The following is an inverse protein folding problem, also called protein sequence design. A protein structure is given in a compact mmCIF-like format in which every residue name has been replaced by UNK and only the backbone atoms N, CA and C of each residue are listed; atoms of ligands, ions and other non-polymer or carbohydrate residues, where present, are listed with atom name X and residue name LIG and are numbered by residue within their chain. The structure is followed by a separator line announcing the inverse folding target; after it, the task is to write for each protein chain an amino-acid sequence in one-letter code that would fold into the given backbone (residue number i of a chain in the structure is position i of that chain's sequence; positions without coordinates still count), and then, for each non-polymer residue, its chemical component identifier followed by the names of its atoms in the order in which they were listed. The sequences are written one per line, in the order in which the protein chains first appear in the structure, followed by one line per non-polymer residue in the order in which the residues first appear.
data_IF_528433469336
#
_entry.id   IF_528433469336
#
_cell.length_a   1.000
_cell.length_b   1.000
_cell.length_c   1.000
_cell.angle_alpha   90.00
_cell.angle_beta   90.00
_cell.angle_gamma   90.00
#
_symmetry.space_group_name_H-M   'P 1'
#
loop_
_entity.id
_entity.type
_entity.pdbx_description
1 polymer ?
#
# COMPACT_ATOMS: atom_id res chain seq x y z
N UNK A 1 -23.63 17.64 -24.50
CA UNK A 1 -23.39 16.59 -25.10
C UNK A 1 -23.47 16.43 -26.58
N UNK A 2 -22.93 16.04 -27.48
CA UNK A 2 -22.83 15.41 -28.99
C UNK A 2 -23.72 14.33 -29.27
N UNK A 3 -24.08 14.67 -29.94
CA UNK A 3 -24.95 13.33 -30.28
C UNK A 3 -24.83 13.01 -32.02
N UNK A 4 -24.06 11.74 -32.36
CA UNK A 4 -23.50 11.13 -33.46
C UNK A 4 -24.42 9.78 -33.46
N UNK A 5 -24.83 10.17 -35.22
CA UNK A 5 -25.55 8.96 -35.82
C UNK A 5 -24.82 8.02 -36.16
N UNK A 6 -24.92 6.31 -36.07
CA UNK A 6 -23.58 5.59 -36.46
C UNK A 6 -24.10 5.32 -38.03
N UNK A 7 -23.15 4.93 -38.95
CA UNK A 7 -23.45 5.13 -40.31
C UNK A 7 -23.60 3.52 -40.42
N UNK A 8 -23.67 2.80 -41.28
CA UNK A 8 -23.71 1.29 -41.55
C UNK A 8 -23.41 1.39 -43.20
N UNK A 9 -22.20 0.63 -43.29
CA UNK A 9 -21.81 -0.10 -44.82
C UNK A 9 -22.14 -1.20 -45.26
N UNK A 10 -22.09 -1.42 -46.35
CA UNK A 10 -22.88 -2.48 -47.52
C UNK A 10 -22.19 -4.05 -47.11
N UNK A 11 -20.82 -3.67 -46.39
CA UNK A 11 -20.27 -5.01 -45.86
C UNK A 11 -20.98 -5.11 -44.62
N UNK A 12 -21.30 -4.31 -43.79
CA UNK A 12 -21.55 -5.05 -42.49
C UNK A 12 -21.03 -3.99 -41.73
N UNK A 13 -20.05 -3.54 -41.57
CA UNK A 13 -19.33 -2.35 -40.89
C UNK A 13 -19.57 -1.23 -40.24
N UNK A 14 -19.61 -0.66 -39.17
CA UNK A 14 -20.33 0.64 -38.89
C UNK A 14 -18.83 1.64 -38.40
N UNK A 15 -19.78 2.82 -38.70
CA UNK A 15 -18.29 4.01 -38.65
C UNK A 15 -19.70 4.96 -37.54
N UNK A 16 -18.65 5.61 -36.46
CA UNK A 16 -19.24 7.12 -35.87
C UNK A 16 -17.99 8.27 -36.28
N UNK A 17 -18.84 9.27 -36.43
CA UNK A 17 -17.65 10.68 -36.19
C UNK A 17 -17.38 11.07 -35.25
N UNK A 18 -16.12 11.34 -35.24
CA UNK A 18 -15.09 12.17 -33.56
C UNK A 18 -15.59 13.34 -33.84
N UNK A 19 -15.29 14.14 -32.69
CA UNK A 19 -15.66 15.18 -32.97
C UNK A 19 -14.47 15.98 -33.57
N UNK A 20 -14.62 16.88 -34.31
CA UNK A 20 -13.60 17.68 -35.00
C UNK A 20 -12.53 18.12 -34.08
N UNK A 21 -13.30 19.20 -32.95
CA UNK A 21 -12.18 19.94 -31.71
C UNK A 21 -11.61 18.61 -30.78
N UNK A 22 -11.99 17.53 -30.80
CA UNK A 22 -11.17 16.13 -30.12
C UNK A 22 -9.77 15.84 -30.87
N UNK A 23 -10.21 15.70 -32.58
CA UNK A 23 -9.38 15.22 -33.52
C UNK A 23 -8.28 16.06 -33.57
N UNK A 24 -8.50 17.42 -33.86
CA UNK A 24 -7.59 18.25 -34.30
C UNK A 24 -6.57 18.62 -32.59
N UNK A 25 -7.12 18.68 -31.63
CA UNK A 25 -6.48 18.28 -30.25
C UNK A 25 -5.36 17.43 -30.18
N UNK A 26 -5.48 16.20 -31.02
CA UNK A 26 -5.11 14.60 -30.81
C UNK A 26 -4.20 14.77 -31.34
N UNK A 27 -4.07 15.86 -32.77
CA UNK A 27 -2.90 15.89 -34.14
C UNK A 27 -3.56 14.46 -34.60
N UNK A 28 -4.53 14.23 -34.88
CA UNK A 28 -5.18 12.83 -35.74
C UNK A 28 -5.88 13.86 -37.05
N UNK A 29 -5.24 12.84 -38.13
CA UNK A 29 -5.64 13.28 -39.54
C UNK A 29 -5.63 11.97 -40.42
N UNK A 30 -5.59 12.08 -41.63
CA UNK A 30 -6.55 10.85 -42.41
C UNK A 30 -5.43 10.10 -42.73
N UNK A 31 -5.64 9.15 -42.40
CA UNK A 31 -4.88 7.77 -42.07
C UNK A 31 -4.64 7.66 -40.61
N UNK A 32 -4.74 8.18 -39.77
CA UNK A 32 -4.14 8.31 -38.19
C UNK A 32 -4.96 6.84 -38.17
N UNK A 33 -4.25 6.07 -37.10
CA UNK A 33 -4.80 4.58 -36.42
C UNK A 33 -4.82 5.07 -34.77
N UNK A 34 -6.21 4.82 -34.79
CA UNK A 34 -6.24 4.95 -33.19
C UNK A 34 -6.91 3.50 -32.52
N UNK A 35 -6.68 3.33 -31.32
CA UNK A 35 -7.22 1.90 -30.68
C UNK A 35 -8.47 2.28 -30.24
N UNK A 36 -9.07 1.43 -30.28
CA UNK A 36 -10.71 1.01 -30.21
C UNK A 36 -10.88 0.00 -29.17
N UNK A 37 -11.35 -0.03 -27.88
CA UNK A 37 -11.65 -1.03 -26.74
C UNK A 37 -12.57 -1.12 -26.23
N UNK A 38 -13.45 -2.43 -26.05
CA UNK A 38 -14.60 -2.14 -25.67
C UNK A 38 -14.19 -2.35 -23.89
N UNK A 39 -14.45 -1.33 -23.33
CA UNK A 39 -14.57 -1.49 -21.51
C UNK A 39 -14.99 -2.48 -20.93
N UNK A 40 -14.98 -2.89 -19.47
CA UNK A 40 -15.96 -4.07 -19.10
C UNK A 40 -17.67 -3.73 -19.30
N UNK A 41 -17.74 -2.31 -18.97
CA UNK A 41 -19.33 -1.95 -19.16
C UNK A 41 -19.67 -1.79 -20.71
N UNK A 42 -19.52 -2.52 -21.67
CA UNK A 42 -19.57 -2.56 -22.93
C UNK A 42 -19.52 -1.01 -23.78
N UNK A 43 -18.97 -0.74 -22.97
CA UNK A 43 -18.41 1.13 -23.85
C UNK A 43 -17.37 1.23 -24.33
N UNK A 44 -17.26 1.55 -25.85
CA UNK A 44 -16.45 2.02 -26.78
C UNK A 44 -15.35 2.84 -26.07
N UNK A 45 -13.80 2.88 -25.73
CA UNK A 45 -13.40 3.91 -25.75
C UNK A 45 -12.02 4.04 -26.96
N UNK A 46 -12.11 5.16 -27.26
CA UNK A 46 -11.07 5.83 -28.27
C UNK A 46 -9.48 6.01 -27.51
N UNK A 47 -8.50 5.96 -27.99
CA UNK A 47 -7.57 6.44 -27.55
C UNK A 47 -6.61 6.66 -28.94
N UNK A 48 -6.32 7.82 -29.09
CA UNK A 48 -5.72 8.60 -30.25
C UNK A 48 -4.17 8.60 -30.28
N UNK A 49 -3.36 8.25 -29.00
CA UNK A 49 -1.97 7.23 -28.61
C UNK A 49 -1.75 5.61 -29.20
N UNK A 50 -2.34 5.12 -30.31
CA UNK A 50 -2.06 4.00 -30.33
C UNK A 50 -0.76 3.79 -30.57
N UNK A 51 0.16 2.99 -29.65
CA UNK A 51 1.65 2.29 -30.14
C UNK A 51 3.03 3.40 -29.30
N UNK A 52 2.42 5.07 -28.84
CA UNK A 52 3.05 5.49 -28.48
C UNK A 52 3.48 5.43 -27.19
N UNK A 53 4.92 4.99 -26.85
CA UNK A 53 5.08 5.38 -25.15
C UNK A 53 4.72 5.82 -24.68
N UNK A 54 4.31 6.11 -23.09
CA UNK A 54 4.40 7.23 -22.24
C UNK A 54 4.95 7.74 -22.30
N UNK A 55 5.19 9.56 -22.55
CA UNK A 55 6.19 10.18 -22.38
C UNK A 55 6.70 10.21 -20.85
N UNK A 56 7.70 10.08 -20.39
CA UNK A 56 7.86 10.26 -19.15
C UNK A 56 6.99 11.94 -18.14
N UNK A 57 6.39 11.48 -17.36
CA UNK A 57 5.91 12.03 -16.61
C UNK A 57 6.85 13.05 -15.44
N UNK A 58 6.98 14.12 -16.03
CA UNK A 58 7.95 14.98 -14.73
C UNK A 58 7.90 16.22 -14.11
N UNK A 59 7.81 16.37 -12.98
CA UNK A 59 7.42 17.19 -11.92
C UNK A 59 8.78 18.14 -11.53
N UNK A 60 8.18 19.04 -11.79
CA UNK A 60 9.55 20.60 -10.82
C UNK A 60 9.09 21.11 -10.03
N UNK A 61 10.05 20.83 -8.82
CA UNK A 61 9.87 21.51 -7.25
C UNK A 61 11.09 22.24 -7.22
N UNK A 62 10.38 23.10 -6.31
CA UNK A 62 11.49 24.06 -5.24
C UNK A 62 11.94 23.85 -4.11
N UNK A 63 12.96 23.64 -3.44
CA UNK A 63 13.06 23.31 -2.10
C UNK A 63 12.41 24.20 -1.04
N UNK A 64 11.03 23.39 -0.55
CA UNK A 64 10.31 23.82 0.64
C UNK A 64 10.67 23.30 2.01
N UNK A 65 10.73 23.79 3.13
CA UNK A 65 10.43 23.18 4.60
C UNK A 65 9.71 21.57 4.69
N UNK A 66 8.93 21.40 3.17
CA UNK A 66 8.26 20.11 3.23
C UNK A 66 8.71 19.45 2.20
N UNK A 67 10.10 19.60 1.89
CA UNK A 67 10.32 19.25 0.42
C UNK A 67 10.18 17.07 0.61
N UNK A 68 10.58 16.83 1.98
CA UNK A 68 10.17 15.15 1.38
C UNK A 68 9.22 14.86 1.61
N UNK A 69 7.90 15.71 1.67
CA UNK A 69 6.49 15.60 1.72
C UNK A 69 6.15 15.63 0.18
N UNK A 70 6.96 16.74 -0.49
CA UNK A 70 6.52 16.95 -1.76
C UNK A 70 7.10 15.87 -2.96
N UNK A 71 8.29 14.93 -2.62
CA UNK A 71 8.43 14.43 -3.18
C UNK A 71 8.16 12.69 -3.08
N UNK A 72 7.64 12.78 -2.08
CA UNK A 72 6.43 11.76 -1.44
C UNK A 72 5.38 11.51 -2.50
N UNK A 73 4.53 12.77 -2.71
CA UNK A 73 3.72 13.22 -2.91
C UNK A 73 3.52 12.47 -4.71
N UNK A 74 4.81 13.64 -5.47
CA UNK A 74 4.61 13.33 -6.75
C UNK A 74 5.20 12.00 -6.99
N UNK A 75 5.91 11.19 -6.38
CA UNK A 75 5.98 9.60 -6.21
C UNK A 75 5.04 9.25 -6.37
N UNK A 76 4.06 9.07 -5.72
CA UNK A 76 2.62 8.55 -5.01
C UNK A 76 1.67 8.98 -6.16
N UNK A 77 1.80 9.94 -7.52
CA UNK A 77 0.96 10.46 -7.82
C UNK A 77 1.59 10.13 -9.41
N UNK A 78 2.84 8.84 -9.25
CA UNK A 78 3.40 8.60 -10.81
C UNK A 78 3.97 9.04 -11.38
N UNK A 79 4.31 10.31 -11.02
CA UNK A 79 5.66 11.00 -11.82
C UNK A 79 6.92 9.94 -11.82
N UNK A 80 7.23 10.60 -13.34
CA UNK A 80 8.86 9.46 -13.67
C UNK A 80 9.63 9.92 -13.22
N UNK A 81 10.01 11.31 -13.33
CA UNK A 81 10.78 12.38 -12.73
C UNK A 81 10.45 13.32 -11.99
N UNK A 82 11.26 13.24 -10.77
CA UNK A 82 11.28 14.59 -9.75
C UNK A 82 12.69 15.06 -10.10
N UNK A 83 12.29 16.62 -10.25
CA UNK A 83 13.53 17.50 -9.86
C UNK A 83 12.90 18.35 -9.17
N UNK A 84 14.34 18.74 -8.51
CA UNK A 84 14.37 19.55 -7.24
C UNK A 84 15.51 20.77 -7.85
N UNK A 85 15.06 21.59 -8.06
CA UNK A 85 15.52 22.88 -8.55
C UNK A 85 15.26 24.00 -7.56
N UNK A 86 16.72 24.78 -7.41
CA UNK A 86 16.80 26.08 -6.72
C UNK A 86 17.52 27.31 -7.34
N UNK A 87 17.36 28.53 -7.30
CA UNK A 87 17.77 29.54 -7.67
C UNK A 87 19.13 29.80 -7.87
N UNK A 88 19.42 29.29 -6.39
CA UNK A 88 21.21 29.40 -6.47
C UNK A 88 21.54 28.16 -6.12
N UNK A 89 21.54 27.96 -4.87
CA UNK A 89 21.82 26.15 -4.78
C UNK A 89 21.02 25.60 -3.81
N UNK A 90 20.95 23.89 -4.00
CA UNK A 90 20.36 23.10 -2.80
C UNK A 90 21.50 22.90 -1.34
N UNK A 91 20.93 23.47 -0.56
CA UNK A 91 21.62 22.74 0.82
C UNK A 91 22.24 21.61 1.29
N UNK A 92 22.84 21.60 2.28
CA UNK A 92 23.28 19.72 2.23
C UNK A 92 21.82 19.41 3.25
N UNK A 93 21.39 20.41 4.27
CA UNK A 93 20.28 19.30 4.83
C UNK A 93 18.90 19.11 3.45
N UNK A 94 18.71 20.22 2.55
CA UNK A 94 17.98 19.52 1.68
C UNK A 94 18.68 18.47 1.11
N UNK A 95 19.76 18.18 0.98
CA UNK A 95 20.40 16.99 -0.35
C UNK A 95 19.73 16.12 0.54
N UNK A 96 20.02 15.83 1.87
CA UNK A 96 19.66 14.67 2.84
C UNK A 96 18.25 13.99 2.92
N UNK A 97 17.65 15.28 2.83
CA UNK A 97 16.26 15.03 2.83
C UNK A 97 15.59 14.64 1.33
N UNK A 98 16.28 14.90 0.93
CA UNK A 98 16.12 14.01 -0.76
C UNK A 98 16.56 12.38 -0.75
N UNK A 99 17.88 12.31 -0.02
CA UNK A 99 18.21 10.94 -0.01
C UNK A 99 17.58 10.14 0.71
N UNK A 100 16.90 11.01 2.09
CA UNK A 100 15.81 10.12 2.89
C UNK A 100 14.92 10.12 2.27
N UNK A 101 14.12 11.25 1.56
CA UNK A 101 12.81 10.59 0.92
C UNK A 101 13.29 9.14 -0.09
N UNK A 102 13.71 9.46 -0.89
CA UNK A 102 14.48 8.32 -1.76
C UNK A 102 14.38 7.23 -1.38
N UNK A 103 15.44 7.16 -0.96
CA UNK A 103 15.29 5.59 -0.04
C UNK A 103 13.81 4.97 0.91
N UNK A 104 13.05 5.44 0.85
CA UNK A 104 11.60 5.27 0.76
C UNK A 104 10.46 4.66 0.16
N UNK A 105 11.40 5.06 -1.14
CA UNK A 105 10.35 4.92 -2.18
C UNK A 105 11.19 3.99 -2.93
N UNK A 106 10.32 2.69 -3.48
CA UNK A 106 10.52 1.89 -4.58
C UNK A 106 10.78 2.54 -5.37
N UNK A 107 12.43 1.64 -6.02
CA UNK A 107 13.02 2.40 -7.48
C UNK A 107 12.69 3.77 -7.73
N UNK A 108 13.05 4.85 -7.18
CA UNK A 108 13.20 6.39 -7.32
C UNK A 108 14.59 6.44 -6.92
N UNK A 109 15.40 6.64 -8.29
CA UNK A 109 17.29 6.76 -7.43
C UNK A 109 17.62 8.08 -8.26
N UNK A 110 18.64 8.80 -7.15
CA UNK A 110 19.19 9.67 -7.76
C UNK A 110 20.00 9.62 -9.30
N UNK A 111 19.47 10.31 -10.07
CA UNK A 111 20.16 9.99 -11.28
C UNK A 111 21.21 11.25 -11.61
N UNK A 112 20.99 12.71 -11.05
CA UNK A 112 21.90 13.89 -11.59
C UNK A 112 21.47 14.36 -10.02
N UNK A 113 23.29 15.29 -9.80
CA UNK A 113 22.88 16.11 -8.71
C UNK A 113 23.95 17.08 -8.91
N UNK A 114 23.65 18.21 -9.11
CA UNK A 114 24.90 19.16 -9.37
C UNK A 114 24.42 20.54 -8.08
N UNK A 115 25.16 21.67 -8.43
CA UNK A 115 24.84 22.65 -7.36
C UNK A 115 23.43 23.01 -7.25
N UNK A 116 22.34 23.45 -7.91
CA UNK A 116 21.16 23.73 -8.28
C UNK A 116 20.00 23.24 -8.85
N UNK A 117 20.53 21.83 -8.65
CA UNK A 117 19.63 20.88 -9.16
C UNK A 117 19.78 19.14 -8.60
N UNK A 118 18.51 18.77 -8.49
CA UNK A 118 19.03 17.13 -8.14
C UNK A 118 17.59 16.87 -9.06
N UNK A 119 17.64 15.71 -9.60
CA UNK A 119 17.17 14.85 -10.49
C UNK A 119 16.89 13.42 -10.17
N UNK A 120 15.62 13.01 -9.81
CA UNK A 120 15.20 11.47 -9.55
C UNK A 120 14.36 11.38 -10.33
N UNK A 121 14.63 9.91 -10.59
CA UNK A 121 13.74 8.88 -11.64
C UNK A 121 13.57 7.39 -11.30
N UNK A 122 12.05 7.13 -11.30
CA UNK A 122 11.69 6.02 -10.77
C UNK A 122 11.85 5.38 -11.92
N UNK A 123 12.84 3.90 -11.91
CA UNK A 123 12.87 3.09 -12.80
C UNK A 123 12.82 1.95 -13.41
N UNK A 124 10.78 2.06 -12.26
CA UNK A 124 9.90 0.60 -12.37
C UNK A 124 8.87 0.58 -13.59
N UNK A 125 9.22 -0.25 -14.55
CA UNK A 125 7.93 -0.39 -15.41
C UNK A 125 7.18 -0.79 -15.14
N UNK A 126 5.75 0.12 -14.54
CA UNK A 126 4.58 -0.56 -13.82
C UNK A 126 4.00 -1.67 -14.40
N UNK A 127 4.10 -2.45 -15.13
CA UNK A 127 3.04 -3.30 -16.21
C UNK A 127 4.00 -4.79 -15.55
N UNK A 128 5.06 -4.44 -14.93
CA UNK A 128 6.10 -5.55 -14.13
C UNK A 128 5.45 -5.99 -12.48
N UNK A 129 4.37 -5.13 -12.23
CA UNK A 129 4.24 -5.02 -10.90
C UNK A 129 2.66 -5.29 -10.41
N UNK A 130 2.22 -6.19 -10.61
CA UNK A 130 1.00 -6.54 -10.63
C UNK A 130 0.45 -6.37 -8.61
N UNK A 131 -0.52 -5.29 -8.14
CA UNK A 131 -1.06 -5.22 -6.51
C UNK A 131 -1.10 -6.19 -6.21
N UNK A 132 -1.25 -7.49 -6.77
CA UNK A 132 -2.09 -8.55 -5.76
C UNK A 132 -0.40 -8.86 -5.48
N UNK A 133 0.60 -9.24 -6.18
CA UNK A 133 1.63 -9.92 -5.46
C UNK A 133 2.78 -8.70 -5.14
N UNK A 134 2.55 -7.06 -5.04
CA UNK A 134 2.98 -6.32 -3.72
C UNK A 134 2.09 -6.59 -2.70
N UNK A 135 0.94 -6.31 -2.68
CA UNK A 135 0.53 -6.79 -1.55
C UNK A 135 0.18 -8.30 -0.65
N UNK A 136 0.32 -9.39 -1.47
CA UNK A 136 1.03 -11.18 -0.80
C UNK A 136 2.32 -10.47 -0.21
N UNK A 137 3.27 -9.76 -0.86
CA UNK A 137 5.23 -9.28 -0.33
C UNK A 137 4.67 -8.83 1.38
N UNK A 138 3.78 -7.24 1.34
CA UNK A 138 3.79 -6.75 2.41
C UNK A 138 3.10 -7.38 3.40
N UNK A 139 2.07 -8.41 2.94
CA UNK A 139 1.66 -8.95 4.40
C UNK A 139 2.43 -9.79 4.70
N UNK A 140 3.36 -10.83 3.54
CA UNK A 140 4.42 -11.46 4.18
C UNK A 140 5.27 -11.18 5.24
N UNK A 141 5.70 -9.92 5.02
CA UNK A 141 6.76 -9.43 5.79
C UNK A 141 5.90 -8.63 7.04
N UNK A 142 4.57 -8.27 7.42
CA UNK A 142 4.37 -7.65 7.98
C UNK A 142 3.19 -8.98 9.13
N UNK A 143 3.25 -10.02 8.42
CA UNK A 143 2.59 -11.30 9.34
C UNK A 143 3.76 -11.59 10.34
N UNK A 144 4.77 -11.98 9.39
CA UNK A 144 5.60 -12.04 10.11
C UNK A 144 6.53 -11.27 11.16
N UNK A 145 6.40 -9.78 11.07
CA UNK A 145 6.68 -9.34 12.04
C UNK A 145 5.60 -9.00 13.59
N UNK A 146 4.70 -9.39 13.00
CA UNK A 146 3.54 -9.75 14.37
C UNK A 146 3.94 -10.75 15.22
N UNK A 147 4.43 -11.96 14.77
CA UNK A 147 4.94 -13.41 15.16
C UNK A 147 5.95 -12.93 15.92
N UNK A 148 7.01 -12.45 15.18
CA UNK A 148 8.54 -12.14 15.78
C UNK A 148 8.78 -11.37 16.85
N UNK A 149 7.96 -10.23 16.81
CA UNK A 149 7.34 -8.99 18.12
C UNK A 149 6.95 -9.78 18.96
N UNK A 150 5.86 -10.69 19.04
CA UNK A 150 5.40 -11.46 20.02
C UNK A 150 6.46 -12.39 20.81
N UNK A 151 7.04 -13.12 19.93
CA UNK A 151 8.44 -14.22 19.98
C UNK A 151 9.53 -13.22 21.13
N UNK A 152 9.80 -12.21 20.47
CA UNK A 152 10.71 -11.28 21.15
C UNK A 152 10.20 -11.02 22.57
N UNK A 153 9.43 -10.26 22.64
CA UNK A 153 8.65 -10.30 23.98
C UNK A 153 8.82 -11.17 25.31
N UNK A 154 8.42 -12.88 24.58
CA UNK A 154 8.27 -13.61 24.96
C UNK A 154 9.60 -14.42 25.87
N UNK A 155 10.51 -14.30 24.80
CA UNK A 155 11.94 -14.95 25.00
C UNK A 155 12.28 -13.57 25.79
N UNK A 156 12.16 -12.46 25.65
CA UNK A 156 13.34 -11.38 26.12
C UNK A 156 14.30 -10.92 25.14
N UNK A 157 14.02 -11.09 23.72
CA UNK A 157 14.91 -10.75 22.61
C UNK A 157 15.15 -9.74 22.17
N UNK A 158 15.91 -8.66 22.21
CA UNK A 158 16.06 -7.35 22.32
C UNK A 158 16.52 -7.21 20.77
N UNK A 159 17.33 -8.06 20.60
CA UNK A 159 17.66 -8.18 18.89
C UNK A 159 16.56 -8.21 18.20
N UNK A 160 15.60 -9.50 18.26
CA UNK A 160 14.64 -9.73 17.81
C UNK A 160 14.03 -8.77 17.62
N UNK A 161 13.58 -7.78 18.56
CA UNK A 161 12.64 -6.79 18.42
C UNK A 161 13.21 -5.65 17.78
N UNK A 162 14.40 -5.29 17.55
CA UNK A 162 15.20 -4.18 16.73
C UNK A 162 14.86 -4.77 15.34
N UNK A 163 15.34 -6.05 15.35
CA UNK A 163 14.91 -6.66 13.69
C UNK A 163 13.11 -6.10 13.50
N UNK A 164 12.61 -6.06 13.96
CA UNK A 164 11.24 -6.28 14.16
C UNK A 164 10.96 -4.47 13.28
N UNK A 165 11.24 -3.67 14.24
CA UNK A 165 11.62 -2.80 14.03
C UNK A 165 12.32 -2.09 12.64
N UNK A 166 13.13 -2.70 12.20
CA UNK A 166 14.05 -2.22 11.03
C UNK A 166 13.03 -2.56 9.93
N UNK A 167 12.30 -3.90 9.88
CA UNK A 167 11.53 -3.87 8.63
C UNK A 167 10.16 -3.58 8.71
N UNK A 168 9.76 -2.41 9.56
CA UNK A 168 8.59 -2.16 9.55
C UNK A 168 9.06 -0.85 8.24
N UNK A 169 10.00 -0.16 7.99
CA UNK A 169 10.33 0.85 6.49
C UNK A 169 9.91 0.11 5.35
N UNK A 170 10.30 -1.58 5.86
CA UNK A 170 10.30 -2.44 4.24
C UNK A 170 8.25 -2.53 3.70
N UNK A 171 7.61 -2.93 4.75
CA UNK A 171 6.27 -2.56 4.61
C UNK A 171 5.78 -1.49 4.55
N UNK A 172 6.20 0.15 5.03
CA UNK A 172 5.94 0.98 4.61
C UNK A 172 6.35 1.53 2.94
N UNK A 173 7.63 1.17 2.33
CA UNK A 173 7.71 1.14 1.08
C UNK A 173 7.26 0.15 0.20
N UNK A 174 6.83 -1.06 0.34
CA UNK A 174 5.92 -2.06 -0.34
C UNK A 174 4.43 -0.90 -0.21
N UNK A 175 4.01 -0.07 0.41
CA UNK A 175 2.72 0.52 0.90
C UNK A 175 2.37 1.52 0.09
N UNK A 176 3.83 2.22 0.13
CA UNK A 176 3.93 3.48 -1.34
C UNK A 176 3.90 2.65 -2.47
N UNK A 177 4.53 1.63 -3.00
CA UNK A 177 4.81 1.53 -4.31
C UNK A 177 3.42 0.44 -4.41
N UNK A 178 2.92 -0.09 -4.33
CA UNK A 178 1.39 -0.30 -4.14
C UNK A 178 0.33 0.98 -4.90
N UNK A 179 0.10 1.73 -3.77
CA UNK A 179 -0.37 2.95 -3.83
C UNK A 179 0.17 3.99 -5.51
N UNK A 180 1.42 3.70 -5.58
CA UNK A 180 1.80 4.50 -6.88
C UNK A 180 1.66 3.64 -8.32
N UNK A 181 1.46 2.86 -7.78
CA UNK A 181 0.90 1.72 -9.08
C UNK A 181 -0.90 1.35 -9.25
N UNK A 182 -1.31 1.67 -8.31
CA UNK A 182 -2.64 1.70 -7.90
C UNK A 182 -3.37 3.41 -8.55
N UNK A 183 -2.24 4.42 -8.40
CA UNK A 183 -2.77 5.16 -9.18
C UNK A 183 -2.70 5.72 -10.32
N UNK A 184 -1.53 5.49 -10.97
CA UNK A 184 -0.92 4.53 -12.08
C UNK A 184 -1.74 4.03 -12.95
N UNK A 185 -2.40 3.04 -12.70
CA UNK A 185 -3.47 1.80 -13.43
C UNK A 185 -4.91 3.09 -13.70
N UNK A 186 -4.77 3.84 -11.97
CA UNK A 186 -6.35 4.44 -12.37
C UNK A 186 -5.82 5.65 -13.85
N UNK A 187 -5.39 6.44 -13.67
CA UNK A 187 -4.79 7.52 -14.68
C UNK A 187 -4.67 7.00 -16.31
N UNK A 188 -4.10 5.93 -16.28
CA UNK A 188 -4.07 5.11 -17.27
C UNK A 188 -4.76 3.64 -17.90
N UNK A 189 -5.55 3.94 -18.71
CA UNK A 189 -6.56 2.61 -18.66
C UNK A 189 -5.90 1.85 -19.63
N UNK A 190 -5.03 1.47 -20.34
CA UNK A 190 -4.63 0.71 -21.09
C UNK A 190 -3.48 0.06 -19.77
N UNK A 191 -3.19 0.37 -18.70
CA UNK A 191 -2.44 -0.46 -17.64
C UNK A 191 -3.45 -1.38 -16.71
N UNK A 192 -4.93 -1.09 -16.77
CA UNK A 192 -5.75 -1.77 -16.31
C UNK A 192 -6.03 -2.98 -17.17
N UNK A 193 -6.09 -2.83 -18.54
CA UNK A 193 -6.00 -4.02 -18.96
C UNK A 193 -4.40 -5.11 -19.13
N UNK A 194 -3.92 -4.74 -19.32
CA UNK A 194 -2.31 -5.50 -19.00
C UNK A 194 -2.58 -5.73 -17.35
N UNK A 195 -2.39 -5.21 -16.36
CA UNK A 195 -2.75 -5.87 -15.22
C UNK A 195 -3.81 -6.97 -15.14
N UNK A 196 -4.60 -6.71 -15.50
CA UNK A 196 -6.37 -7.29 -15.17
C UNK A 196 -7.07 -6.80 -13.71
N UNK A 197 -6.93 -5.65 -13.37
CA UNK A 197 -7.49 -4.98 -12.78
C UNK A 197 -8.15 -3.57 -12.91
N UNK A 198 -9.19 -3.78 -12.61
CA UNK A 198 -10.39 -2.70 -12.72
C UNK A 198 -10.15 -1.46 -11.28
N UNK A 199 -10.32 -0.41 -11.99
CA UNK A 199 -10.34 0.53 -11.22
C UNK A 199 -10.75 0.66 -9.56
N UNK A 200 -12.26 -0.26 -9.62
CA UNK A 200 -12.96 -0.59 -8.61
C UNK A 200 -12.18 -1.39 -7.57
N UNK A 201 -11.30 -2.42 -8.20
CA UNK A 201 -10.18 -3.37 -7.27
C UNK A 201 -9.38 -2.39 -6.40
N UNK A 202 -9.12 -1.03 -6.84
CA UNK A 202 -7.99 -0.52 -6.96
C UNK A 202 -7.88 -0.10 -5.23
N UNK A 203 -9.53 0.44 -5.03
CA UNK A 203 -9.98 0.83 -4.46
C UNK A 203 -9.59 -0.12 -2.81
N UNK A 204 -10.06 -1.43 -2.87
CA UNK A 204 -9.93 -2.17 -2.04
C UNK A 204 -8.53 -2.42 -1.69
N UNK A 205 -7.92 -2.77 -3.11
CA UNK A 205 -6.25 -2.85 -2.67
C UNK A 205 -5.82 -1.90 -1.79
N UNK A 206 -5.89 -0.73 -2.14
CA UNK A 206 -5.52 0.74 -1.24
C UNK A 206 -5.97 0.49 -0.08
N UNK A 207 -7.61 0.31 0.74
CA UNK A 207 -7.17 0.21 1.88
C UNK A 207 -6.57 -1.11 2.46
N UNK A 208 -6.95 -2.35 1.73
CA UNK A 208 -6.17 -3.20 2.35
C UNK A 208 -4.85 -3.12 2.56
N UNK A 209 -3.92 -2.90 1.72
CA UNK A 209 -2.84 -2.76 2.14
C UNK A 209 -2.45 -1.88 3.16
N UNK A 210 -3.08 -0.43 3.51
CA UNK A 210 -3.04 0.18 4.52
C UNK A 210 -3.42 -0.18 5.72
N UNK A 211 -4.26 -1.68 5.81
CA UNK A 211 -4.42 -2.16 7.27
C UNK A 211 -3.54 -3.26 7.74
N UNK A 212 -2.86 -3.31 6.43
CA UNK A 212 -1.88 -4.39 6.53
C UNK A 212 -0.58 -3.74 6.72
N UNK A 213 -0.40 -2.43 6.24
CA UNK A 213 0.83 -1.75 6.69
C UNK A 213 0.87 -1.14 8.73
N UNK A 214 -1.05 -0.83 8.68
CA UNK A 214 -0.93 -0.72 10.12
C UNK A 214 -0.66 -2.05 10.93
N UNK A 215 -0.96 -3.02 10.66
CA UNK A 215 -0.59 -4.48 11.22
C UNK A 215 1.09 -4.30 11.58
N UNK A 216 1.92 -4.08 10.23
CA UNK A 216 3.18 -3.70 10.56
C UNK A 216 3.91 -2.81 11.55
N UNK A 217 2.93 -1.41 11.43
CA UNK A 217 3.07 -0.23 12.59
C UNK A 217 3.13 -1.01 13.58
N UNK A 218 1.78 -2.02 14.31
CA UNK A 218 1.54 -2.22 15.82
C UNK A 218 3.01 -3.69 16.06
N UNK A 219 3.32 -4.21 14.97
CA UNK A 219 4.16 -4.64 15.58
C UNK A 219 5.36 -4.30 15.98
N UNK A 220 5.81 -3.23 14.89
CA UNK A 220 6.93 -2.14 15.28
C UNK A 220 6.62 -1.72 16.93
N UNK A 221 5.31 -1.34 17.10
CA UNK A 221 5.47 -1.00 18.32
C UNK A 221 5.33 -1.45 19.21
N UNK A 222 4.66 -2.68 19.32
CA UNK A 222 5.40 -4.26 20.00
C UNK A 222 7.01 -4.78 20.66
N UNK A 223 7.44 -4.52 19.68
CA UNK A 223 8.82 -4.07 19.51
C UNK A 223 9.77 -2.64 20.35
N UNK A 224 9.34 -1.89 20.16
CA UNK A 224 9.80 -0.64 20.53
C UNK A 224 9.37 -1.13 22.33
N UNK A 225 8.25 -1.97 22.59
CA UNK A 225 8.00 -1.91 23.75
C UNK A 225 8.96 -3.36 24.46
N UNK A 226 9.18 -4.02 23.70
CA UNK A 226 10.57 -5.03 23.74
C UNK A 226 11.61 -4.47 24.53
N UNK A 227 12.09 -3.58 23.53
CA UNK A 227 13.27 -2.59 23.77
C UNK A 227 13.70 -2.20 25.11
N UNK A 228 12.05 -1.35 25.28
CA UNK A 228 11.96 -0.65 26.34
C UNK A 228 12.28 -1.39 27.93
N UNK A 229 11.47 -2.95 28.02
CA UNK A 229 11.53 -3.58 28.58
C UNK A 229 13.33 -4.24 28.86
N UNK A 230 14.42 -4.28 28.14
CA UNK A 230 15.07 -4.49 27.97
C UNK A 230 15.69 -6.11 28.54
N UNK A 231 15.27 -6.73 27.76
CA UNK A 231 14.57 -8.24 28.08
C UNK A 231 14.38 -8.84 29.26
N UNK A 232 13.98 -7.68 29.99
CA UNK A 232 13.25 -8.21 31.18
C UNK A 232 12.30 -9.62 30.56
N UNK A 233 12.22 -10.45 31.18
CA UNK A 233 11.54 -11.52 31.04
C UNK A 233 10.03 -11.30 31.67
N UNK A 234 8.36 -11.59 31.31
CA UNK A 234 7.86 -11.51 31.83
C UNK A 234 7.23 -12.73 32.90
N UNK A 235 5.99 -12.07 33.47
CA UNK A 235 5.31 -13.39 34.33
C UNK A 235 5.15 -14.59 33.41
N UNK A 236 5.47 -15.80 33.70
CA UNK A 236 4.69 -17.01 32.80
C UNK A 236 3.27 -17.15 32.72
N UNK A 237 2.31 -16.51 33.82
CA UNK A 237 0.86 -16.60 33.51
C UNK A 237 0.55 -15.24 32.64
N UNK A 238 1.30 -14.36 32.22
CA UNK A 238 1.04 -13.20 31.38
C UNK A 238 1.80 -13.52 30.30
N UNK A 239 2.63 -14.40 29.79
CA UNK A 239 3.20 -14.29 28.84
C UNK A 239 2.02 -15.55 27.94
N UNK A 240 1.61 -16.45 28.72
CA UNK A 240 0.66 -17.60 28.24
C UNK A 240 -0.44 -16.96 27.98
N UNK A 241 -1.49 -15.82 28.50
CA UNK A 241 -2.17 -15.08 28.37
C UNK A 241 -1.37 -14.28 26.71
N UNK A 242 -0.34 -13.64 26.74
CA UNK A 242 -0.36 -12.55 25.42
C UNK A 242 -0.57 -13.97 24.08
N UNK A 243 0.28 -15.46 24.59
CA UNK A 243 0.39 -15.88 23.59
C UNK A 243 -1.06 -16.65 23.33
N UNK A 244 -2.18 -16.98 23.62
CA UNK A 244 -3.42 -17.34 23.51
C UNK A 244 -3.83 -15.87 23.01
N UNK A 245 -3.96 -14.74 22.93
CA UNK A 245 -4.18 -13.88 22.28
C UNK A 245 -3.63 -13.19 21.18
N UNK A 246 -2.34 -13.58 21.16
CA UNK A 246 -1.54 -13.04 19.82
C UNK A 246 -2.14 -14.48 18.43
N UNK A 247 -2.47 -15.68 19.05
CA UNK A 247 -2.63 -16.20 18.05
C UNK A 247 -4.35 -16.69 17.76
N UNK A 248 -5.16 -16.10 18.26
CA UNK A 248 -6.03 -15.58 17.97
C UNK A 248 -5.52 -14.48 16.58
N UNK A 249 -5.26 -13.36 17.19
CA UNK A 249 -5.16 -12.16 16.24
C UNK A 249 -4.36 -12.37 14.72
N UNK A 250 -3.42 -13.55 15.17
CA UNK A 250 -3.04 -14.10 13.97
C UNK A 250 -3.48 -14.59 12.83
N UNK A 251 -4.16 -15.64 13.26
CA UNK A 251 -4.84 -16.97 12.59
C UNK A 251 -5.87 -15.70 12.24
N UNK A 252 -6.57 -14.59 12.93
CA UNK A 252 -7.41 -13.95 12.12
C UNK A 252 -7.01 -12.72 11.38
N UNK A 253 -6.03 -12.49 11.11
CA UNK A 253 -5.23 -11.51 9.85
C UNK A 253 -4.87 -12.12 8.79
N UNK A 254 -4.75 -13.63 9.28
CA UNK A 254 -4.36 -14.74 7.85
C UNK A 254 -5.54 -14.97 7.26
N UNK A 255 -6.51 -15.55 7.63
CA UNK A 255 -8.05 -16.13 7.49
C UNK A 255 -8.63 -14.38 6.55
N UNK A 256 -8.86 -12.98 7.04
CA UNK A 256 -9.12 -11.96 6.37
C UNK A 256 -8.06 -11.79 5.41
N UNK A 257 -7.12 -11.55 4.91
CA UNK A 257 -6.28 -12.10 3.92
C UNK A 257 -6.41 -12.81 2.94
N UNK A 258 -6.20 -14.34 3.46
CA UNK A 258 -6.75 -15.35 2.50
C UNK A 258 -8.27 -15.09 1.83
N UNK A 259 -9.03 -14.56 3.00
CA UNK A 259 -10.91 -14.40 2.20
C UNK A 259 -10.66 -13.07 1.60
N UNK A 260 -10.35 -12.26 1.54
CA UNK A 260 -9.53 -11.19 0.28
C UNK A 260 -8.56 -11.86 -1.20
N UNK A 261 -8.16 -12.82 -0.80
CA UNK A 261 -7.35 -13.08 -2.21
C UNK A 261 -8.61 -14.63 -2.93
N UNK A 262 -9.34 -14.80 -1.90
CA UNK A 262 -10.22 -16.38 -2.51
C UNK A 262 -11.25 -15.77 -2.75
N UNK A 263 -12.22 -14.30 -2.08
CA UNK A 263 -13.36 -13.77 -2.28
C UNK A 263 -14.49 -14.46 -1.60
N UNK A 264 -13.59 -15.38 -0.06
CA UNK A 264 -14.48 -16.04 0.33
C UNK A 264 -15.01 -15.55 1.44
N UNK A 265 -16.58 -15.43 1.69
CA UNK A 265 -17.63 -14.43 2.36
C UNK A 265 -16.89 -15.50 3.90
N UNK A 266 -17.20 -16.97 3.76
CA UNK A 266 -17.38 -17.90 4.96
C UNK A 266 -16.23 -17.51 5.84
N UNK A 267 -14.77 -17.72 5.45
CA UNK A 267 -14.25 -17.19 6.06
C UNK A 267 -13.62 -15.60 6.37
N UNK A 268 -14.14 -15.10 6.06
CA UNK A 268 -14.31 -13.46 6.46
C UNK A 268 -15.18 -13.60 7.54
N UNK A 269 -16.29 -13.90 7.61
CA UNK A 269 -17.82 -14.30 9.00
C UNK A 269 -16.56 -15.04 10.03
N UNK A 270 -15.77 -16.08 10.08
CA UNK A 270 -15.38 -16.24 10.89
C UNK A 270 -14.20 -15.58 11.54
N UNK A 271 -13.52 -14.34 10.97
CA UNK A 271 -12.93 -13.55 11.67
C UNK A 271 -13.79 -12.57 13.00
N UNK A 272 -14.85 -12.07 12.28
CA UNK A 272 -16.13 -11.32 13.19
C UNK A 272 -16.63 -12.18 14.38
N UNK A 273 -16.61 -13.56 14.15
CA UNK A 273 -17.04 -14.43 15.41
C UNK A 273 -16.18 -14.41 16.66
N UNK A 274 -14.78 -14.51 16.38
CA UNK A 274 -13.78 -14.23 17.35
C UNK A 274 -14.11 -13.18 18.51
N UNK A 275 -14.95 -11.93 17.47
CA UNK A 275 -14.66 -10.38 18.61
C UNK A 275 -14.81 -10.97 20.29
N UNK A 276 -15.90 -11.76 20.50
CA UNK A 276 -16.16 -11.37 22.29
C UNK A 276 -15.01 -12.41 22.59
N UNK A 277 -14.20 -13.46 21.90
CA UNK A 277 -13.28 -13.81 22.54
C UNK A 277 -12.24 -13.12 22.60
N UNK A 278 -11.96 -12.15 21.72
CA UNK A 278 -10.42 -10.98 21.70
C UNK A 278 -11.16 -10.13 23.11
N UNK A 279 -11.97 -9.62 23.28
CA UNK A 279 -12.45 -8.82 24.49
C UNK A 279 -12.27 -9.55 25.38
N UNK A 280 -12.62 -10.75 26.10
CA UNK A 280 -11.98 -11.83 26.82
C UNK A 280 -10.77 -11.35 27.62
N UNK A 281 -10.23 -12.03 26.20
CA UNK A 281 -8.56 -12.15 26.45
C UNK A 281 -7.49 -11.22 26.46
N UNK A 282 -8.55 -9.58 25.88
CA UNK A 282 -7.28 -8.30 26.14
C UNK A 282 -8.04 -7.97 27.90
N UNK A 283 -9.10 -8.33 28.18
CA UNK A 283 -9.35 -8.06 29.76
C UNK A 283 -9.19 -8.93 30.40
N UNK A 284 -8.41 -10.38 30.32
CA UNK A 284 -7.91 -11.30 31.16
C UNK A 284 -6.64 -10.40 31.35
N UNK A 285 -5.74 -10.06 30.00
CA UNK A 285 -4.64 -9.53 30.22
C UNK A 285 -4.47 -8.00 31.31
N UNK A 286 -5.68 -7.68 31.10
CA UNK A 286 -5.97 -5.76 32.18
C UNK A 286 -5.97 -6.67 33.53
N UNK A 287 -6.67 -7.71 33.70
CA UNK A 287 -6.60 -7.15 35.26
C UNK A 287 -4.66 -8.26 35.43
N UNK A 288 -4.89 -9.24 35.02
CA UNK A 288 -3.49 -10.13 35.19
C UNK A 288 -2.36 -8.59 35.58
N UNK A 289 -1.99 -7.97 34.28
CA UNK A 289 -1.37 -6.60 34.96
C UNK A 289 -1.14 -5.91 35.49
N UNK A 290 -2.48 -5.74 36.85
CA UNK A 290 -2.48 -5.03 37.91
C UNK A 290 -1.93 -5.47 39.24
N UNK A 291 -1.29 -6.68 39.09
CA UNK A 291 -0.04 -7.65 39.93
C UNK A 291 0.92 -7.76 39.59
N UNK A 292 1.41 -6.29 38.55
CA UNK A 292 2.91 -5.94 37.98
C UNK A 292 3.55 -5.62 38.49
N UNK A 293 5.28 -4.85 38.15
CA UNK A 293 5.54 -3.50 38.96
C UNK A 293 5.24 -2.79 37.48
N UNK A 294 5.22 -1.66 38.60
CA UNK A 294 4.73 -0.31 38.02
C UNK A 294 5.87 0.32 36.27
N UNK A 295 6.90 -0.80 36.77
CA UNK A 295 8.24 -0.91 35.16
C UNK A 295 7.38 -2.07 34.21
N UNK A 296 6.82 -2.63 34.48
CA UNK A 296 6.72 -3.83 33.27
C UNK A 296 5.37 -3.72 33.03
N UNK A 297 4.20 -3.34 33.67
CA UNK A 297 2.13 -3.51 33.68
C UNK A 297 2.36 -2.43 32.21
N UNK A 298 2.23 -1.33 32.25
CA UNK A 298 2.28 -0.19 31.04
C UNK A 298 2.95 -0.69 30.30
N UNK A 299 3.60 -1.58 29.87
CA UNK A 299 4.36 -2.29 28.78
C UNK A 299 3.75 -3.38 27.95
N UNK A 300 3.22 -4.21 28.77
CA UNK A 300 2.23 -5.42 28.62
C UNK A 300 1.04 -4.93 28.01
N UNK A 301 0.21 -3.48 28.95
CA UNK A 301 -0.97 -3.02 28.51
C UNK A 301 -0.64 -3.01 27.07
N UNK A 302 0.08 -1.97 26.87
CA UNK A 302 0.55 -1.35 25.29
C UNK A 302 0.73 -2.43 24.33
N UNK A 303 1.34 -3.29 24.68
CA UNK A 303 1.27 -4.42 24.02
C UNK A 303 0.09 -5.06 23.38
N UNK A 304 -0.68 -5.59 24.73
CA UNK A 304 -2.21 -6.42 24.51
C UNK A 304 -2.88 -5.42 23.77
N UNK A 305 -2.64 -3.85 23.86
CA UNK A 305 -3.42 -2.59 22.99
C UNK A 305 -3.34 -3.03 21.36
N UNK A 306 -2.00 -2.89 21.39
CA UNK A 306 -1.25 -3.13 19.57
C UNK A 306 -1.76 -4.63 18.89
N UNK A 307 -1.47 -5.45 19.95
CA UNK A 307 -2.44 -7.17 19.72
C UNK A 307 -4.28 -6.81 19.28
N UNK A 308 -4.42 -5.91 20.07
CA UNK A 308 -5.92 -5.83 19.68
C UNK A 308 -6.40 -5.27 18.22
N UNK A 309 -5.49 -3.73 18.28
CA UNK A 309 -5.46 -3.35 17.03
C UNK A 309 -5.07 -4.10 15.73
N UNK A 310 -3.94 -4.98 16.08
CA UNK A 310 -3.65 -6.12 14.94
C UNK A 310 -5.41 -6.75 14.76
N UNK A 311 -6.02 -7.12 15.16
CA UNK A 311 -7.26 -8.10 15.33
C UNK A 311 -8.44 -6.88 14.92
N UNK A 312 -8.46 -5.77 15.49
CA UNK A 312 -9.39 -4.66 14.64
C UNK A 312 -9.32 -4.78 13.10
N UNK A 313 -7.70 -4.66 12.97
CA UNK A 313 -7.39 -4.27 11.28
C UNK A 313 -7.84 -5.53 10.38
N UNK A 314 -7.81 -6.86 11.23
CA UNK A 314 -8.16 -8.17 10.42
C UNK A 314 -9.53 -7.80 10.47
N UNK A 315 -10.53 -7.22 11.14
CA UNK A 315 -12.05 -7.27 10.72
C UNK A 315 -12.12 -6.64 9.70
N UNK A 316 -11.64 -5.24 9.88
CA UNK A 316 -11.42 -4.20 8.90
C UNK A 316 -11.45 -4.77 7.34
N UNK A 317 -9.92 -5.70 7.18
CA UNK A 317 -9.83 -6.57 5.90
C UNK A 317 -10.94 -7.50 5.40
N UNK A 318 -11.30 -8.23 6.51
CA UNK A 318 -12.73 -9.17 6.44
C UNK A 318 -13.69 -8.58 5.73
N UNK A 319 -14.11 -7.18 6.01
CA UNK A 319 -14.89 -6.47 6.05
C UNK A 319 -15.10 -5.70 4.50
N UNK A 320 -14.08 -5.86 3.35
CA UNK A 320 -13.32 -5.56 1.95
C UNK A 320 -14.08 -7.01 1.54
N UNK A 321 -13.93 -8.30 1.85
CA UNK A 321 -14.88 -9.05 1.00
C UNK A 321 -15.91 -9.39 0.47
N UNK A 322 -15.67 -9.04 -0.93
CA UNK A 322 -17.01 -9.11 -1.71
C UNK A 322 -17.36 -10.52 -2.37
N UNK A 323 -18.57 -10.79 -2.38
CA UNK A 323 -18.70 -12.40 -2.61
C UNK A 323 -19.00 -11.97 -4.37
N UNK A 324 -18.25 -12.82 -5.20
CA UNK A 324 -18.33 -12.73 -6.81
C UNK A 324 -19.72 -12.51 -7.44
N UNK A 325 -19.85 -11.61 -7.71
CA UNK A 325 -20.85 -11.14 -8.32
C UNK A 325 -21.40 -12.42 -9.35
N UNK A 326 -22.32 -12.54 -9.92
CA UNK A 326 -23.17 -13.81 -10.77
C UNK A 326 -22.41 -13.66 -12.28
#
# INVERSE_FOLDING_TARGET
MDLRKIQRTSGGTFFVHVPKDWAERNGLDRGSIVSVTETAGGQLAINPKYGVERAPQVAVIEPTPLLDREIVEKYLLGYDIIQVEAKERISPANRERVKQASSRLVGLEVIEENYSKIVMQCLLEPSTFPPQKILRREYSIASGMHRDAVTALIEGDVHLAENVVARDNEVNRLYFLLVRILRTVIQNPGLSEKLEILPIDCLDYRLTASLVESIGDQSACIGEKVIKLGGAKIAENLSQLVLKFHTVAYESHENAISAVFSRDVSVAESVRAEGEKVAAMFHDIETAVRDQPTEVGPHILAVASSINRIYDNSLDIADLVMPKLP
#
